data_IF_819498233959
#
_entry.id   IF_819498233959
#
_cell.length_a   1.000
_cell.length_b   1.000
_cell.length_c   1.000
_cell.angle_alpha   90.00
_cell.angle_beta   90.00
_cell.angle_gamma   90.00
#
_symmetry.space_group_name_H-M   'P 1'
#
loop_
_entity.id
_entity.type
_entity.pdbx_description
1 polymer ?
#
# COMPACT_ATOMS: atom_id res chain seq x y z
N UNK A 1 52.59 -26.00 -31.39
CA UNK A 1 52.55 -25.87 -30.28
C UNK A 1 51.73 -24.31 -29.98
N UNK A 2 50.68 -24.22 -31.29
CA UNK A 2 49.78 -23.16 -31.32
C UNK A 2 48.14 -23.20 -30.78
N UNK A 3 48.06 -24.39 -30.99
CA UNK A 3 46.96 -24.77 -31.09
C UNK A 3 45.57 -24.81 -29.29
N UNK A 4 46.48 -24.54 -28.35
CA UNK A 4 46.39 -24.77 -26.59
C UNK A 4 45.92 -23.11 -26.74
N UNK A 5 46.20 -21.94 -27.02
CA UNK A 5 46.33 -21.06 -27.22
C UNK A 5 44.68 -20.13 -27.42
N UNK A 6 43.87 -20.56 -28.49
CA UNK A 6 42.80 -20.28 -28.78
C UNK A 6 41.47 -20.63 -28.36
N UNK A 7 41.89 -22.25 -27.77
CA UNK A 7 40.77 -22.31 -27.06
C UNK A 7 40.49 -21.73 -25.61
N UNK A 8 41.79 -21.50 -24.81
CA UNK A 8 41.42 -20.79 -23.85
C UNK A 8 41.14 -19.64 -23.60
N UNK A 9 41.03 -18.56 -24.24
CA UNK A 9 40.39 -17.40 -25.04
C UNK A 9 39.34 -17.48 -25.32
N UNK A 10 38.63 -18.42 -26.05
CA UNK A 10 37.61 -18.47 -26.29
C UNK A 10 36.41 -19.03 -25.46
N UNK A 11 36.81 -19.88 -24.57
CA UNK A 11 36.03 -20.00 -23.45
C UNK A 11 36.12 -18.88 -22.42
N UNK A 12 36.97 -18.48 -22.04
CA UNK A 12 36.96 -17.04 -21.35
C UNK A 12 36.05 -15.69 -21.79
N UNK A 13 35.90 -16.03 -22.91
CA UNK A 13 34.98 -14.63 -24.00
C UNK A 13 33.36 -15.55 -23.67
N UNK A 14 32.80 -16.72 -23.66
CA UNK A 14 31.63 -17.15 -23.42
C UNK A 14 30.78 -16.66 -22.08
N UNK A 15 32.54 -17.40 -21.16
CA UNK A 15 31.92 -17.13 -19.63
C UNK A 15 31.26 -16.08 -19.37
N UNK A 16 32.07 -14.51 -19.89
CA UNK A 16 32.00 -13.24 -19.85
C UNK A 16 30.44 -12.71 -20.52
N UNK A 17 30.43 -13.45 -21.45
CA UNK A 17 29.08 -13.20 -22.36
C UNK A 17 27.75 -13.73 -21.26
N UNK A 18 28.33 -14.78 -21.08
CA UNK A 18 27.22 -15.34 -20.14
C UNK A 18 26.69 -14.97 -18.82
N UNK A 19 28.00 -14.53 -18.13
CA UNK A 19 28.13 -13.77 -16.89
C UNK A 19 27.22 -12.34 -17.09
N UNK A 20 27.72 -11.61 -18.70
CA UNK A 20 27.05 -10.18 -18.67
C UNK A 20 25.02 -10.05 -18.88
N UNK A 21 24.97 -11.77 -19.29
CA UNK A 21 23.50 -12.06 -20.00
C UNK A 21 22.69 -12.24 -18.60
N UNK A 22 23.59 -13.11 -17.55
CA UNK A 22 22.83 -12.74 -16.59
C UNK A 22 22.61 -11.58 -15.70
N UNK A 23 23.76 -10.70 -15.49
CA UNK A 23 23.76 -9.29 -14.90
C UNK A 23 22.36 -8.57 -15.64
N UNK A 24 22.08 -8.51 -16.93
CA UNK A 24 21.39 -8.24 -17.88
C UNK A 24 20.21 -8.73 -17.32
N UNK A 25 20.00 -10.05 -17.15
CA UNK A 25 18.50 -10.41 -16.32
C UNK A 25 18.08 -10.16 -14.83
N UNK A 26 19.09 -10.24 -14.33
CA UNK A 26 19.25 -9.07 -12.66
C UNK A 26 18.62 -8.08 -12.44
N UNK A 27 19.22 -6.97 -13.91
CA UNK A 27 18.79 -5.84 -14.20
C UNK A 27 17.51 -5.35 -14.41
N UNK A 28 17.18 -6.02 -14.95
CA UNK A 28 15.47 -5.83 -15.15
C UNK A 28 14.21 -6.38 -14.55
N UNK A 29 14.76 -6.28 -12.84
CA UNK A 29 13.91 -6.51 -12.11
C UNK A 29 12.67 -5.36 -11.21
N UNK A 30 13.46 -4.26 -12.00
CA UNK A 30 12.54 -3.03 -11.77
C UNK A 30 11.53 -2.37 -12.61
N UNK A 31 10.69 -3.01 -12.41
CA UNK A 31 9.26 -1.98 -12.87
C UNK A 31 8.74 -2.13 -11.71
N UNK A 32 8.81 -0.64 -11.31
CA UNK A 32 8.72 0.37 -10.38
C UNK A 32 7.29 0.72 -10.50
N UNK A 33 6.45 0.15 -10.40
CA UNK A 33 4.61 0.30 -10.85
C UNK A 33 4.65 0.55 -9.10
N UNK A 34 4.73 2.03 -9.02
CA UNK A 34 4.18 2.11 -7.24
C UNK A 34 2.87 1.93 -7.15
N UNK A 35 2.81 0.76 -6.78
CA UNK A 35 1.16 0.59 -6.26
C UNK A 35 0.93 1.14 -5.47
N UNK A 36 -0.59 2.06 -5.30
CA UNK A 36 -1.18 3.02 -4.80
C UNK A 36 -2.16 3.01 -4.56
N UNK A 37 -2.98 2.31 -3.63
CA UNK A 37 -4.19 1.92 -3.51
C UNK A 37 -5.36 2.89 -2.62
N UNK A 38 -5.75 3.97 -3.33
CA UNK A 38 -6.51 5.45 -2.73
C UNK A 38 -8.02 4.75 -2.39
N UNK A 39 -8.12 4.75 -0.92
CA UNK A 39 -9.67 5.23 -0.50
C UNK A 39 -9.85 6.52 -0.69
N UNK A 40 -10.49 6.12 -1.77
CA UNK A 40 -12.04 7.58 -2.28
C UNK A 40 -13.05 7.76 -1.27
N UNK A 41 -13.55 6.68 -0.67
CA UNK A 41 -14.77 7.14 0.04
C UNK A 41 -14.34 7.76 1.51
N UNK A 42 -13.40 7.94 1.88
CA UNK A 42 -12.79 8.95 3.25
C UNK A 42 -12.82 9.86 2.62
N UNK A 43 -12.15 10.61 1.36
CA UNK A 43 -12.16 12.21 1.83
C UNK A 43 -13.69 12.81 1.18
N UNK A 44 -14.99 11.75 0.58
CA UNK A 44 -16.82 11.92 0.90
C UNK A 44 -16.84 11.95 2.02
N UNK A 45 -16.57 10.99 2.91
CA UNK A 45 -16.95 10.80 4.65
C UNK A 45 -16.55 11.52 5.35
N UNK A 46 -15.53 11.37 5.93
CA UNK A 46 -15.26 12.36 6.63
C UNK A 46 -13.95 13.54 6.31
N UNK A 47 -14.14 14.34 7.13
CA UNK A 47 -13.06 15.47 7.29
C UNK A 47 -11.57 15.03 7.52
N UNK A 48 -10.58 14.71 6.71
CA UNK A 48 -9.32 14.62 7.21
C UNK A 48 -8.37 15.55 7.77
N UNK A 49 -7.69 15.23 9.42
CA UNK A 49 -7.18 16.29 10.00
C UNK A 49 -5.79 15.87 9.44
N UNK A 50 -5.07 14.93 10.49
CA UNK A 50 -3.41 14.93 10.84
C UNK A 50 -3.35 13.61 9.84
N UNK A 51 -2.14 13.14 8.98
CA UNK A 51 -2.04 12.24 8.19
C UNK A 51 -1.06 11.71 9.09
N UNK A 52 -0.71 10.50 9.53
CA UNK A 52 0.59 9.40 9.61
C UNK A 52 0.77 8.26 8.94
N UNK A 53 2.33 8.20 8.39
CA UNK A 53 2.35 6.70 7.35
C UNK A 53 3.27 5.61 8.44
N UNK A 54 2.44 4.77 8.73
CA UNK A 54 2.76 3.06 9.35
C UNK A 54 2.89 2.18 8.53
N UNK A 55 3.94 1.32 8.73
CA UNK A 55 4.99 0.40 8.56
C UNK A 55 3.33 -0.78 9.06
N UNK A 56 3.18 -1.64 7.84
CA UNK A 56 1.91 -2.60 8.49
C UNK A 56 2.52 -4.29 8.27
N UNK A 57 2.31 -4.88 9.19
CA UNK A 57 2.54 -6.31 9.34
C UNK A 57 2.06 -7.55 8.57
N UNK A 58 2.49 -7.58 7.08
CA UNK A 58 1.67 -8.64 6.17
C UNK A 58 2.70 -9.90 6.27
N UNK A 59 1.74 -11.12 6.08
CA UNK A 59 2.50 -12.21 5.31
C UNK A 59 2.75 -12.26 3.66
N UNK A 60 3.77 -13.53 4.08
CA UNK A 60 4.13 -13.62 2.01
C UNK A 60 3.44 -13.63 1.30
N UNK A 61 1.98 -14.11 1.73
CA UNK A 61 1.06 -14.45 0.74
C UNK A 61 0.33 -13.01 0.36
N UNK A 62 0.31 -11.93 1.39
CA UNK A 62 -0.74 -10.76 1.30
C UNK A 62 0.33 -9.79 1.13
N UNK A 63 1.57 -9.66 0.85
CA UNK A 63 2.49 -8.28 0.32
C UNK A 63 2.32 -9.19 -1.14
N UNK A 64 2.13 -10.03 -1.61
CA UNK A 64 2.40 -10.90 -3.01
C UNK A 64 0.83 -10.48 -3.75
N UNK A 65 -0.23 -10.42 -3.20
CA UNK A 65 -1.25 -9.65 -3.41
C UNK A 65 -1.42 -8.29 -3.39
N UNK A 66 -0.79 -7.68 -2.42
CA UNK A 66 -0.97 -6.32 -2.09
C UNK A 66 -0.18 -5.99 -3.75
N UNK A 67 0.93 -6.56 -3.82
CA UNK A 67 1.76 -5.87 -5.46
C UNK A 67 1.13 -6.05 -6.75
N UNK A 68 -0.32 -7.37 -6.62
CA UNK A 68 -0.80 -7.86 -7.85
C UNK A 68 -2.23 -6.76 -7.93
N UNK A 69 -2.19 -5.52 -7.00
CA UNK A 69 -2.93 -4.74 -6.88
C UNK A 69 -4.60 -4.75 -6.15
N UNK A 70 -3.96 -6.43 -5.56
CA UNK A 70 -5.76 -6.73 -5.16
C UNK A 70 -5.71 -6.75 -4.16
N UNK A 71 -5.87 -5.66 -3.36
CA UNK A 71 -6.10 -4.89 -2.08
C UNK A 71 -7.55 -3.82 -2.00
N UNK A 72 -8.50 -3.55 -1.08
CA UNK A 72 -9.42 -2.67 -0.66
C UNK A 72 -9.21 -2.43 0.33
N UNK A 73 -9.11 -0.91 0.73
CA UNK A 73 -8.99 -0.09 2.23
C UNK A 73 -10.30 0.35 2.15
N UNK A 74 -11.52 0.68 1.70
CA UNK A 74 -12.29 1.55 1.21
C UNK A 74 -13.39 1.29 3.05
N UNK A 75 -13.40 0.71 3.06
CA UNK A 75 -14.38 0.08 4.54
C UNK A 75 -13.50 0.11 5.93
N UNK A 76 -12.06 0.00 5.59
CA UNK A 76 -11.49 -0.55 6.54
C UNK A 76 -11.03 0.76 7.77
N UNK A 77 -11.05 -0.05 8.82
CA UNK A 77 -10.93 1.33 10.17
C UNK A 77 -9.80 1.06 10.74
N UNK A 78 -9.14 1.71 11.48
CA UNK A 78 -8.06 1.38 12.71
C UNK A 78 -8.59 1.49 13.93
N UNK A 79 -7.93 0.59 15.05
CA UNK A 79 -8.39 1.12 16.52
C UNK A 79 -7.07 0.58 17.48
N UNK A 80 -7.40 0.90 18.34
CA UNK A 80 -5.82 0.56 19.48
C UNK A 80 -6.61 -0.87 20.39
N UNK A 81 -6.26 -1.78 20.15
CA UNK A 81 -5.86 -2.82 21.34
C UNK A 81 -4.52 -3.04 21.79
N UNK A 82 -4.99 -2.90 23.25
CA UNK A 82 -2.89 -3.19 24.09
C UNK A 82 -2.16 -2.15 23.94
N UNK A 83 -2.83 -1.10 23.70
CA UNK A 83 -1.53 0.14 23.36
C UNK A 83 -0.89 -0.18 21.54
N UNK A 84 -1.27 -0.88 21.06
CA UNK A 84 -1.08 -1.42 20.00
C UNK A 84 -2.42 -0.76 18.43
N UNK A 85 -2.07 -0.31 17.96
CA UNK A 85 -2.93 0.07 16.98
C UNK A 85 -2.90 -1.11 15.19
N UNK A 86 -4.33 -1.37 15.05
CA UNK A 86 -4.51 -2.27 14.64
C UNK A 86 -5.46 -1.84 13.28
N UNK A 87 -5.25 -1.86 12.17
CA UNK A 87 -6.17 -2.37 10.72
C UNK A 87 -7.38 -3.32 10.91
N UNK A 88 -8.66 -3.03 10.92
CA UNK A 88 -9.38 -4.14 10.62
C UNK A 88 -10.65 -3.98 9.69
N UNK A 89 -11.02 -4.43 9.09
CA UNK A 89 -12.11 -4.89 7.75
C UNK A 89 -10.91 -4.46 6.38
N UNK A 90 -9.62 -4.55 6.29
CA UNK A 90 -8.86 -4.21 5.03
C UNK A 90 -8.89 -5.73 4.54
N UNK A 91 -9.49 -5.71 3.27
CA UNK A 91 -9.68 -6.97 2.59
C UNK A 91 -8.60 -6.86 1.42
N UNK A 92 -7.47 -8.24 2.02
CA UNK A 92 -6.38 -8.35 0.69
C UNK A 92 -7.30 -9.97 0.27
N UNK A 93 -7.52 -9.83 -1.35
CA UNK A 93 -7.64 -10.83 -1.99
C UNK A 93 -6.50 -11.76 -1.70
N UNK A 94 -6.68 -13.56 -1.54
CA UNK A 94 -5.90 -14.57 -1.69
C UNK A 94 -4.88 -14.72 -2.85
N UNK A 95 -3.82 -14.93 -2.54
CA UNK A 95 -2.74 -15.38 -3.74
C UNK A 95 -2.82 -16.52 -4.65
N UNK A 96 -3.12 -16.22 -5.69
CA UNK A 96 -3.65 -17.26 -6.54
C UNK A 96 -3.12 -18.77 -6.80
N UNK A 97 -1.56 -18.67 -6.26
CA UNK A 97 -0.95 -19.17 -6.36
C UNK A 97 -0.38 -20.02 -5.28
N UNK A 98 -1.17 -19.43 -3.83
CA UNK A 98 -0.69 -19.34 -2.53
C UNK A 98 -1.24 -21.02 -1.99
N UNK A 99 -2.28 -21.57 -2.78
CA UNK A 99 -2.56 -23.05 -2.73
C UNK A 99 -3.05 -22.87 -1.19
N UNK A 100 -3.13 -23.89 0.05
CA UNK A 100 -3.57 -23.91 0.75
C UNK A 100 -3.39 -22.99 2.01
N UNK A 101 -2.09 -23.08 1.85
CA UNK A 101 -1.45 -21.87 3.20
C UNK A 101 -1.39 -20.57 2.43
N UNK A 102 -2.45 -20.26 2.66
CA UNK A 102 -2.83 -18.83 1.94
C UNK A 102 -3.99 -18.48 3.20
N UNK A 103 -3.57 -16.24 3.55
CA UNK A 103 -4.21 -15.93 4.25
C UNK A 103 -5.98 -15.61 4.34
N UNK A 104 -6.22 -15.22 5.65
CA UNK A 104 -7.71 -15.05 5.47
C UNK A 104 -7.93 -13.60 5.02
N UNK A 105 -8.61 -12.79 4.10
CA UNK A 105 -9.23 -12.06 3.50
C UNK A 105 -9.00 -11.08 4.24
N UNK A 106 -9.73 -10.76 5.51
CA UNK A 106 -10.48 -9.68 6.33
C UNK A 106 -9.78 -9.95 7.82
N UNK A 107 -8.48 -10.76 7.86
CA UNK A 107 -8.35 -10.72 9.16
C UNK A 107 -7.22 -9.14 9.99
N UNK A 108 -6.96 -9.19 11.00
CA UNK A 108 -6.95 -7.95 11.66
C UNK A 108 -5.15 -8.06 11.08
N UNK A 109 -4.62 -6.55 11.06
CA UNK A 109 -2.95 -6.06 10.92
C UNK A 109 -2.87 -5.38 12.15
N UNK A 110 -1.60 -5.57 12.30
CA UNK A 110 -0.65 -4.68 13.25
C UNK A 110 -0.11 -3.83 12.18
N UNK A 111 -0.47 -2.27 13.00
CA UNK A 111 0.42 -1.08 12.25
C UNK A 111 1.76 -0.71 13.10
N UNK A 112 2.58 -0.36 12.44
CA UNK A 112 4.16 -0.17 13.31
C UNK A 112 3.79 1.46 12.87
N UNK A 113 4.04 2.20 14.34
CA UNK A 113 3.98 3.46 14.03
C UNK A 113 5.06 4.01 15.15
N UNK A 114 5.97 5.16 15.26
CA UNK A 114 7.00 5.55 16.41
C UNK A 114 6.16 6.24 17.38
N UNK A 115 6.26 5.64 18.77
CA UNK A 115 5.81 5.65 20.02
C UNK A 115 5.20 7.40 20.29
N UNK A 116 5.75 8.34 19.62
CA UNK A 116 5.71 9.57 19.84
C UNK A 116 4.10 9.61 19.13
N UNK A 117 3.92 9.11 17.85
CA UNK A 117 3.24 9.47 17.11
C UNK A 117 1.47 8.45 17.43
N UNK A 118 1.99 7.56 17.70
CA UNK A 118 0.95 6.91 18.59
C UNK A 118 0.56 7.38 19.70
N UNK A 119 1.16 8.15 20.30
CA UNK A 119 0.62 8.94 21.86
C UNK A 119 -0.10 9.57 21.47
N UNK A 120 0.03 10.37 20.59
CA UNK A 120 -0.80 11.66 19.77
C UNK A 120 -2.40 11.13 19.35
N UNK A 121 -1.88 10.53 18.25
CA UNK A 121 -2.88 9.94 18.33
C UNK A 121 -3.94 9.42 19.26
N UNK A 122 -3.96 8.63 20.45
CA UNK A 122 -4.24 8.34 21.55
C UNK A 122 -5.05 9.13 22.04
N UNK A 123 -4.55 10.21 22.31
CA UNK A 123 -5.05 11.29 22.45
C UNK A 123 -6.11 12.33 21.75
N UNK A 124 -5.53 11.96 20.67
CA UNK A 124 -6.72 12.51 20.26
C UNK A 124 -7.84 11.56 19.61
N UNK A 125 -7.84 10.65 19.59
CA UNK A 125 -8.90 9.63 19.31
C UNK A 125 -10.02 9.53 20.69
N UNK A 126 -9.32 9.96 22.17
CA UNK A 126 -10.44 10.12 23.31
C UNK A 126 -11.19 11.33 22.74
N UNK A 127 -10.81 12.09 21.88
CA UNK A 127 -11.75 13.75 21.82
C UNK A 127 -13.27 13.01 20.94
N UNK A 128 -14.41 13.42 21.37
CA UNK A 128 -15.59 12.76 20.57
C UNK A 128 -15.63 12.85 19.35
N UNK A 129 -16.12 11.88 18.48
CA UNK A 129 -16.30 12.12 16.95
C UNK A 129 -15.27 11.59 16.02
N UNK A 130 -13.64 11.35 17.34
CA UNK A 130 -12.96 11.41 15.97
C UNK A 130 -12.31 9.56 15.52
N UNK A 131 -12.14 9.33 14.91
CA UNK A 131 -12.07 7.97 14.40
C UNK A 131 -10.53 8.09 13.38
N UNK A 132 -10.02 6.85 13.24
CA UNK A 132 -8.68 6.43 12.50
C UNK A 132 -9.20 5.79 10.67
N UNK A 133 -8.77 6.59 9.79
CA UNK A 133 -8.98 5.64 8.86
C UNK A 133 -7.67 5.77 7.89
N UNK A 134 -7.65 4.22 7.26
CA UNK A 134 -6.87 4.29 6.17
C UNK A 134 -6.91 5.11 4.68
N UNK A 135 -6.50 5.93 4.49
CA UNK A 135 -6.55 6.50 3.37
C UNK A 135 -5.70 6.45 1.97
N UNK A 136 -4.80 5.53 1.87
CA UNK A 136 -3.45 5.39 1.15
C UNK A 136 -2.83 4.21 1.24
N UNK A 137 -2.74 3.00 0.35
CA UNK A 137 -1.39 1.86 0.88
C UNK A 137 -1.01 1.86 -0.13
N UNK A 138 0.14 2.13 -0.15
CA UNK A 138 1.44 2.05 -1.48
C UNK A 138 2.54 1.05 -0.41
N UNK A 139 3.58 0.76 -1.79
CA UNK A 139 4.77 0.19 -1.53
C UNK A 139 5.96 1.10 -1.88
N UNK A 140 6.93 1.56 -0.67
CA UNK A 140 8.27 1.83 -0.90
C UNK A 140 8.78 1.40 -1.73
N UNK A 141 10.36 1.82 -2.28
CA UNK A 141 11.31 1.63 -3.16
C UNK A 141 11.71 0.11 -2.73
N UNK A 142 11.76 0.05 -1.03
CA UNK A 142 12.60 -0.97 -0.55
C UNK A 142 11.61 -2.41 -0.76
N UNK A 143 10.69 -2.47 -1.54
CA UNK A 143 9.54 -3.83 -1.16
C UNK A 143 8.77 -3.37 -0.49
N UNK A 144 8.54 -2.08 0.61
CA UNK A 144 7.45 -2.79 2.01
C UNK A 144 6.38 -2.25 1.95
N UNK A 145 5.54 -2.95 2.11
CA UNK A 145 3.70 -2.00 2.24
C UNK A 145 3.84 -0.84 3.69
N UNK A 146 3.34 0.37 3.08
CA UNK A 146 3.59 1.30 3.81
C UNK A 146 1.77 1.44 3.63
N UNK A 147 1.16 2.09 5.03
CA UNK A 147 -0.37 2.44 5.48
C UNK A 147 -0.11 3.92 5.38
N UNK A 148 -1.06 4.61 4.91
CA UNK A 148 -1.05 5.96 5.41
C UNK A 148 -2.60 6.48 5.95
N UNK A 149 -2.37 6.62 7.45
CA UNK A 149 -3.40 6.79 8.23
C UNK A 149 -3.92 8.19 8.45
N UNK A 150 -5.08 8.50 8.43
CA UNK A 150 -5.81 9.87 8.51
C UNK A 150 -6.36 10.08 9.92
N UNK A 151 -6.51 10.56 10.98
CA UNK A 151 -7.20 11.05 11.89
C UNK A 151 -8.44 12.18 11.41
N UNK A 152 -10.10 11.58 11.52
CA UNK A 152 -11.23 11.79 10.48
C UNK A 152 -12.10 11.86 11.72
N UNK A 153 -13.21 12.92 11.06
CA UNK A 153 -13.60 13.50 11.86
C UNK A 153 -15.36 13.05 10.97
N UNK A 154 -16.70 12.12 11.13
CA UNK A 154 -17.80 11.95 9.97
C UNK A 154 -18.51 13.29 9.94
N UNK A 155 -18.47 13.69 8.65
CA UNK A 155 -19.10 14.80 7.97
C UNK A 155 -20.69 14.45 8.15
N UNK A 156 -21.52 15.48 8.62
CA UNK A 156 -22.89 15.30 8.61
C UNK A 156 -23.63 14.92 7.31
N UNK A 157 -24.53 15.11 7.32
CA UNK A 157 -25.62 14.52 6.24
C UNK A 157 -25.81 16.01 4.94
N UNK A 158 -26.06 16.94 5.85
CA UNK A 158 -25.64 17.91 5.18
C UNK A 158 -24.46 18.61 4.35
N UNK A 159 -23.53 18.33 5.04
CA UNK A 159 -22.22 18.34 4.25
C UNK A 159 -21.86 17.37 3.21
N UNK A 160 -22.66 16.13 3.22
CA UNK A 160 -22.05 15.34 2.16
C UNK A 160 -23.25 16.11 1.01
N UNK A 161 -24.67 16.28 0.75
CA UNK A 161 -24.94 16.81 -0.10
C UNK A 161 -24.37 18.43 -0.80
N UNK A 162 -23.84 19.26 -0.61
CA UNK A 162 -22.60 20.05 -0.58
C UNK A 162 -21.77 19.81 -1.40
N UNK A 163 -21.58 18.66 -0.88
CA UNK A 163 -20.19 17.98 -1.64
C UNK A 163 -20.18 17.09 -2.98
N UNK A 164 -21.65 16.50 -3.08
CA UNK A 164 -22.09 16.50 -4.22
C UNK A 164 -22.34 17.49 -5.37
N UNK A 165 -23.30 18.40 -4.88
CA UNK A 165 -23.63 19.51 -5.57
C UNK A 165 -22.34 20.40 -6.28
N UNK A 166 -20.98 20.33 -5.70
CA UNK A 166 -20.01 21.10 -6.01
C UNK A 166 -19.40 20.08 -7.36
N UNK A 167 -19.25 18.76 -6.87
CA UNK A 167 -18.68 17.74 -8.09
C UNK A 167 -19.39 17.61 -9.13
N UNK A 168 -21.47 17.98 -9.14
CA UNK A 168 -21.93 17.92 -10.00
C UNK A 168 -21.46 19.00 -11.19
N UNK A 169 -21.52 20.40 -10.67
CA UNK A 169 -20.96 21.68 -10.68
C UNK A 169 -19.75 21.83 -11.66
N UNK A 170 -18.79 20.68 -11.28
CA UNK A 170 -17.14 20.58 -12.19
C UNK A 170 -17.77 20.02 -13.25
N UNK A 171 -18.61 18.78 -12.96
CA UNK A 171 -18.58 18.11 -14.28
C UNK A 171 -19.02 18.34 -15.35
N UNK A 172 -20.18 19.20 -15.18
CA UNK A 172 -20.80 20.18 -16.17
C UNK A 172 -20.45 21.42 -17.13
N UNK A 173 -19.38 21.94 -15.98
CA UNK A 173 -18.47 23.10 -16.30
C UNK A 173 -17.30 22.48 -17.35
N UNK A 174 -17.18 20.95 -17.07
CA UNK A 174 -16.08 20.17 -17.84
C UNK A 174 -16.49 19.93 -19.25
N UNK A 175 -17.90 19.87 -19.68
CA UNK A 175 -17.94 19.57 -20.71
C UNK A 175 -18.82 20.37 -22.09
N UNK A 176 -18.50 22.03 -21.25
CA UNK A 176 -18.78 23.27 -22.05
C UNK A 176 -17.67 23.59 -22.86
N UNK A 177 -16.70 23.29 -22.53
CA UNK A 177 -15.52 23.66 -23.61
C UNK A 177 -15.01 22.21 -24.53
#
# INVERSE_FOLDING_TARGET
MVRSRELFTAHCSLKKRIFAAELEVMGKRKQDTQIAIKNRKAEFLYYLHTSYTAGIVLTGTEIKSIRAGRANITDAYCSFINNELWVHNMHISEYAQGSYNNHQPKRDRKLLLQRKEMRKLMTKLNERGFTIIPTLLWINENGYAKLDISLAKGKKMYDKRETIKERDQRRRGSDEE
#
